data_IF_853618105405
#
_entry.id   IF_853618105405
#
_cell.length_a   1.000
_cell.length_b   1.000
_cell.length_c   1.000
_cell.angle_alpha   90.00
_cell.angle_beta   90.00
_cell.angle_gamma   90.00
#
_symmetry.space_group_name_H-M   'P 1'
#
loop_
_entity.id
_entity.type
_entity.pdbx_description
1 polymer ?
#
# COMPACT_ATOMS: atom_id res chain seq x y z
N UNK A 1 -42.94 -22.87 8.39
CA UNK A 1 -41.61 -22.86 7.65
C UNK A 1 -41.94 -21.77 6.38
N UNK A 2 -41.65 -20.81 5.98
CA UNK A 2 -41.56 -20.13 4.55
C UNK A 2 -41.61 -21.41 3.88
N UNK A 3 -41.81 -21.74 2.78
CA UNK A 3 -41.84 -22.92 1.75
C UNK A 3 -40.14 -22.53 0.76
N UNK A 4 -39.60 -23.81 0.56
CA UNK A 4 -37.98 -23.77 0.37
C UNK A 4 -37.80 -23.36 -1.04
N UNK A 5 -38.83 -22.84 -1.99
CA UNK A 5 -38.33 -22.92 -3.56
C UNK A 5 -39.29 -22.20 -4.18
N UNK A 6 -39.94 -20.62 -3.37
CA UNK A 6 -40.59 -19.40 -3.78
C UNK A 6 -39.02 -18.69 -4.28
N UNK A 7 -37.68 -18.53 -4.84
CA UNK A 7 -37.89 -17.86 -5.31
C UNK A 7 -37.11 -17.92 -6.90
N UNK A 8 -36.65 -16.41 -7.51
CA UNK A 8 -36.65 -16.49 -8.94
C UNK A 8 -35.09 -16.15 -9.46
N UNK A 9 -34.67 -15.80 -8.20
CA UNK A 9 -32.85 -16.21 -8.86
C UNK A 9 -32.23 -16.18 -7.65
N UNK A 10 -31.16 -16.58 -6.83
CA UNK A 10 -29.94 -16.35 -6.47
C UNK A 10 -28.32 -15.66 -6.85
N UNK A 11 -28.27 -14.15 -5.78
CA UNK A 11 -27.43 -13.26 -6.38
C UNK A 11 -26.31 -13.94 -5.16
N UNK A 12 -24.77 -14.15 -6.15
CA UNK A 12 -23.49 -13.73 -5.30
C UNK A 12 -23.01 -12.51 -5.46
N UNK A 13 -22.49 -12.02 -4.24
CA UNK A 13 -21.85 -10.57 -4.32
C UNK A 13 -20.64 -10.65 -3.62
N UNK A 14 -19.21 -9.95 -3.73
CA UNK A 14 -18.57 -9.45 -2.60
C UNK A 14 -19.62 -8.75 -1.39
N UNK A 15 -18.19 -9.47 0.11
CA UNK A 15 -19.31 -9.31 1.07
C UNK A 15 -18.15 -8.00 1.88
N UNK A 16 -18.63 -7.20 1.74
CA UNK A 16 -18.42 -5.64 2.13
C UNK A 16 -17.64 -6.44 4.10
N UNK A 17 -16.57 -5.26 4.56
CA UNK A 17 -16.53 -5.38 6.38
C UNK A 17 -17.84 -5.36 6.88
N UNK A 18 -18.84 -4.34 6.57
CA UNK A 18 -19.50 -3.88 7.29
C UNK A 18 -20.32 -4.82 7.14
N UNK A 19 -21.02 -5.38 6.07
CA UNK A 19 -21.94 -6.44 5.84
C UNK A 19 -21.03 -7.99 7.10
N UNK A 20 -20.16 -8.21 7.05
CA UNK A 20 -19.25 -9.49 7.94
C UNK A 20 -19.98 -8.97 9.47
N UNK A 21 -19.92 -7.83 9.64
CA UNK A 21 -20.40 -7.38 10.82
C UNK A 21 -21.77 -7.42 11.28
N UNK A 22 -22.48 -7.39 10.49
CA UNK A 22 -23.96 -6.79 10.36
C UNK A 22 -24.51 -8.42 10.74
N UNK A 23 -23.55 -9.50 10.02
CA UNK A 23 -23.89 -11.08 10.14
C UNK A 23 -23.75 -11.66 10.92
N UNK A 24 -22.99 -10.99 11.76
CA UNK A 24 -22.17 -11.56 13.25
C UNK A 24 -22.90 -11.35 14.17
N UNK A 25 -23.34 -12.02 15.30
CA UNK A 25 -23.80 -12.13 16.99
C UNK A 25 -22.72 -11.48 18.10
N UNK A 26 -21.55 -11.55 17.63
CA UNK A 26 -20.38 -11.25 18.13
C UNK A 26 -18.42 -11.29 18.05
N UNK A 27 -17.84 -10.62 18.41
CA UNK A 27 -16.55 -10.52 18.26
C UNK A 27 -16.04 -12.04 18.91
N UNK A 28 -15.28 -12.77 18.23
CA UNK A 28 -14.41 -13.87 19.00
C UNK A 28 -12.88 -13.04 18.90
N UNK A 29 -12.26 -12.78 20.49
CA UNK A 29 -11.36 -12.23 20.76
C UNK A 29 -10.38 -13.33 21.09
N UNK A 30 -10.55 -14.40 21.91
CA UNK A 30 -10.03 -15.68 22.61
C UNK A 30 -9.73 -17.19 21.59
N UNK A 31 -8.91 -17.48 21.27
CA UNK A 31 -8.35 -18.37 20.46
C UNK A 31 -8.48 -20.14 20.92
N UNK A 32 -8.95 -19.84 23.01
CA UNK A 32 -9.75 -20.89 23.25
C UNK A 32 -11.06 -21.75 23.02
N UNK A 33 -10.70 -22.97 22.60
CA UNK A 33 -12.43 -23.73 22.31
C UNK A 33 -13.09 -23.97 23.53
N UNK A 34 -12.86 -25.34 24.29
CA UNK A 34 -13.62 -25.51 25.52
C UNK A 34 -12.52 -26.06 26.11
N UNK A 35 -13.35 -25.78 27.35
CA UNK A 35 -12.18 -26.51 29.04
C UNK A 35 -12.41 -27.45 28.83
N UNK A 36 -10.95 -28.63 28.77
CA UNK A 36 -11.13 -29.92 29.19
C UNK A 36 -11.42 -30.07 30.14
N UNK A 37 -11.84 -29.93 31.54
CA UNK A 37 -12.05 -30.11 32.74
C UNK A 37 -13.77 -30.49 32.98
N UNK A 38 -14.59 -29.38 32.19
CA UNK A 38 -15.67 -29.20 32.56
C UNK A 38 -16.28 -29.29 31.23
N UNK A 39 -15.68 -29.53 29.77
CA UNK A 39 -16.27 -29.79 28.66
C UNK A 39 -17.26 -28.74 28.25
N UNK A 40 -17.14 -27.42 29.09
CA UNK A 40 -17.99 -26.46 28.20
C UNK A 40 -16.78 -25.41 27.50
N UNK A 41 -17.69 -24.84 26.66
CA UNK A 41 -17.36 -23.87 26.07
C UNK A 41 -16.91 -22.56 26.75
N UNK A 42 -15.50 -21.64 26.33
CA UNK A 42 -14.89 -20.81 26.94
C UNK A 42 -15.43 -19.51 26.30
N UNK A 43 -15.29 -18.75 27.34
CA UNK A 43 -16.15 -16.91 27.05
C UNK A 43 -15.58 -16.62 25.82
N UNK A 44 -16.16 -15.57 25.13
CA UNK A 44 -15.84 -15.12 23.55
C UNK A 44 -14.49 -16.05 23.09
N UNK A 45 -14.24 -17.18 23.05
CA UNK A 45 -13.54 -18.26 22.60
C UNK A 45 -14.76 -18.81 20.71
N UNK A 46 -14.05 -19.49 20.04
CA UNK A 46 -14.16 -20.15 19.08
C UNK A 46 -15.56 -20.81 18.90
N UNK A 47 -16.43 -21.49 20.28
CA UNK A 47 -17.03 -22.46 20.28
C UNK A 47 -18.04 -21.35 21.38
N UNK A 48 -17.78 -20.05 22.21
CA UNK A 48 -18.58 -19.14 22.85
C UNK A 48 -20.06 -19.04 22.42
N UNK A 49 -20.94 -19.86 23.79
CA UNK A 49 -22.11 -19.74 24.06
C UNK A 49 -23.39 -18.41 23.38
N UNK A 50 -22.43 -16.95 24.37
CA UNK A 50 -22.57 -15.76 24.08
C UNK A 50 -23.16 -15.29 22.60
N UNK A 51 -22.02 -15.67 21.68
CA UNK A 51 -22.22 -15.53 20.52
C UNK A 51 -22.84 -16.41 19.51
N UNK A 52 -22.31 -17.94 19.67
CA UNK A 52 -22.74 -18.63 18.89
C UNK A 52 -24.42 -19.46 19.08
N UNK A 53 -25.26 -18.95 20.32
CA UNK A 53 -25.94 -19.66 21.02
C UNK A 53 -25.53 -20.93 21.88
N UNK A 54 -26.51 -21.33 23.00
CA UNK A 54 -26.53 -22.21 23.77
C UNK A 54 -26.43 -23.74 23.34
N UNK A 55 -25.28 -24.38 23.61
CA UNK A 55 -25.08 -25.92 23.61
C UNK A 55 -26.39 -26.85 24.16
N UNK A 56 -26.73 -26.41 24.77
CA UNK A 56 -28.25 -27.30 25.45
C UNK A 56 -29.58 -26.38 24.89
N UNK A 57 -30.64 -27.25 24.38
CA UNK A 57 -31.76 -26.77 24.46
C UNK A 57 -32.14 -26.31 25.94
N UNK A 58 -32.83 -24.31 25.12
CA UNK A 58 -33.23 -23.91 26.50
C UNK A 58 -32.14 -23.56 27.84
N UNK A 59 -31.12 -23.58 27.78
CA UNK A 59 -30.10 -23.83 28.37
C UNK A 59 -29.20 -22.56 28.57
N UNK A 60 -29.15 -21.30 29.30
CA UNK A 60 -27.94 -20.64 29.40
C UNK A 60 -26.16 -20.98 30.24
N UNK A 61 -25.20 -20.41 29.46
CA UNK A 61 -24.10 -21.12 29.89
C UNK A 61 -24.34 -21.15 31.51
N UNK A 62 -24.60 -19.91 32.63
CA UNK A 62 -24.52 -20.02 34.31
C UNK A 62 -25.65 -21.10 34.54
N UNK A 63 -26.45 -21.22 33.74
CA UNK A 63 -27.51 -22.24 34.41
C UNK A 63 -28.73 -21.49 35.49
N UNK A 64 -28.61 -19.60 35.52
CA UNK A 64 -29.41 -19.36 35.76
C UNK A 64 -30.96 -19.09 35.12
N UNK A 65 -30.83 -19.41 33.85
CA UNK A 65 -31.90 -19.67 33.08
C UNK A 65 -32.42 -20.77 32.20
N UNK A 66 -32.77 -21.99 32.79
CA UNK A 66 -33.16 -23.15 32.08
C UNK A 66 -34.85 -23.59 31.82
N UNK A 67 -35.18 -24.39 30.96
CA UNK A 67 -36.21 -24.28 30.57
C UNK A 67 -37.00 -23.97 29.69
N UNK A 68 -37.63 -24.14 28.61
CA UNK A 68 -38.47 -23.53 27.68
C UNK A 68 -39.34 -22.09 28.06
N UNK A 69 -39.65 -21.90 29.31
CA UNK A 69 -40.52 -20.76 29.72
C UNK A 69 -39.45 -19.65 29.99
N UNK A 70 -38.14 -19.52 29.45
CA UNK A 70 -37.23 -18.37 29.69
C UNK A 70 -37.21 -17.88 27.97
N UNK A 71 -37.82 -18.94 26.96
CA UNK A 71 -37.54 -18.54 25.56
C UNK A 71 -37.31 -16.74 25.12
N UNK A 72 -36.50 -16.80 24.63
CA UNK A 72 -35.78 -15.52 24.10
C UNK A 72 -35.18 -14.68 25.02
N UNK A 73 -35.18 -14.56 26.47
CA UNK A 73 -34.32 -14.16 27.56
C UNK A 73 -33.19 -14.44 27.17
N UNK A 74 -32.15 -12.79 27.64
CA UNK A 74 -30.89 -12.78 27.45
C UNK A 74 -30.30 -13.02 29.21
N UNK A 75 -29.62 -13.80 29.28
CA UNK A 75 -29.10 -14.05 30.35
C UNK A 75 -27.80 -12.47 30.90
N UNK A 76 -28.44 -11.89 32.21
CA UNK A 76 -27.84 -11.00 33.02
C UNK A 76 -26.65 -11.22 33.14
N UNK A 77 -25.71 -12.56 33.47
CA UNK A 77 -24.99 -12.79 34.53
C UNK A 77 -24.18 -13.34 32.79
N UNK A 78 -24.19 -14.24 32.21
CA UNK A 78 -23.54 -14.71 30.95
C UNK A 78 -24.09 -14.33 29.73
N UNK A 79 -24.86 -13.55 29.07
CA UNK A 79 -24.99 -12.75 28.39
C UNK A 79 -25.75 -13.83 27.05
N UNK A 80 -25.80 -15.04 27.68
CA UNK A 80 -26.24 -16.35 26.31
C UNK A 80 -27.86 -16.28 26.46
N UNK A 81 -28.17 -16.31 25.42
CA UNK A 81 -29.75 -15.64 24.68
C UNK A 81 -30.79 -17.77 24.87
N UNK A 82 -31.46 -17.96 25.62
CA UNK A 82 -32.22 -18.91 25.76
C UNK A 82 -32.66 -19.27 24.59
N UNK A 83 -32.07 -20.29 24.05
CA UNK A 83 -32.73 -20.75 22.70
C UNK A 83 -32.67 -22.13 22.04
N UNK A 84 -32.78 -22.69 21.28
CA UNK A 84 -32.58 -23.67 20.77
C UNK A 84 -31.18 -23.87 20.71
N UNK A 85 -30.63 -25.01 20.64
CA UNK A 85 -29.13 -25.61 20.12
C UNK A 85 -29.02 -25.08 18.41
N UNK A 86 -29.65 -25.51 17.72
CA UNK A 86 -29.79 -25.48 16.37
C UNK A 86 -29.20 -24.26 15.76
N UNK A 87 -29.82 -22.94 16.67
CA UNK A 87 -29.43 -21.68 16.30
C UNK A 87 -27.79 -22.05 16.03
N UNK A 88 -27.19 -22.65 16.72
CA UNK A 88 -25.24 -22.25 16.26
C UNK A 88 -25.02 -23.42 15.20
N UNK A 89 -25.94 -23.98 14.37
CA UNK A 89 -25.45 -23.81 12.53
C UNK A 89 -25.62 -22.64 11.74
N UNK A 90 -26.68 -22.09 12.61
CA UNK A 90 -27.14 -20.60 11.66
C UNK A 90 -26.36 -19.32 12.04
N UNK A 91 -25.99 -19.27 13.58
CA UNK A 91 -25.16 -17.71 13.85
C UNK A 91 -23.74 -17.98 13.47
N UNK A 92 -23.46 -16.79 12.95
CA UNK A 92 -21.91 -16.90 12.64
C UNK A 92 -21.36 -15.80 13.58
N UNK A 93 -19.92 -15.69 13.62
CA UNK A 93 -19.46 -14.81 14.66
C UNK A 93 -18.30 -14.05 13.74
N UNK A 94 -17.48 -12.96 13.79
CA UNK A 94 -16.27 -12.60 13.00
C UNK A 94 -15.56 -12.31 14.33
N UNK A 95 -13.85 -12.19 13.62
CA UNK A 95 -12.81 -11.24 14.23
C UNK A 95 -12.50 -10.15 13.19
N UNK A 96 -12.21 -8.94 13.85
CA UNK A 96 -11.92 -7.89 13.66
C UNK A 96 -10.29 -7.83 13.67
N UNK A 97 -9.89 -7.48 12.31
CA UNK A 97 -8.15 -7.48 11.94
C UNK A 97 -7.79 -6.44 12.59
N UNK A 98 -6.84 -6.66 13.20
CA UNK A 98 -5.93 -5.39 13.45
C UNK A 98 -5.02 -4.93 12.41
N UNK A 99 -4.86 -5.82 11.57
CA UNK A 99 -4.22 -5.08 10.02
C UNK A 99 -5.03 -5.71 8.89
N UNK A 100 -5.58 -4.96 7.74
CA UNK A 100 -5.99 -5.40 6.53
C UNK A 100 -5.44 -6.84 5.83
N UNK A 101 -6.25 -7.28 5.50
CA UNK A 101 -5.43 -8.45 4.75
C UNK A 101 -6.96 -8.66 3.23
N UNK A 102 -5.02 -9.34 2.44
CA UNK A 102 -6.03 -9.23 1.33
C UNK A 102 -6.60 -10.58 1.17
N UNK A 103 -7.42 -10.70 0.48
CA UNK A 103 -8.45 -12.10 0.37
C UNK A 103 -7.67 -13.13 -1.16
N UNK A 104 -6.92 -14.16 -0.31
CA UNK A 104 -6.24 -15.01 -1.38
C UNK A 104 -6.48 -15.26 -2.79
N UNK A 105 -7.94 -15.41 -2.83
CA UNK A 105 -8.32 -15.92 -4.23
C UNK A 105 -8.24 -14.43 -5.24
N UNK A 106 -7.97 -13.14 -5.25
CA UNK A 106 -7.83 -11.93 -5.90
C UNK A 106 -6.61 -11.92 -6.10
N UNK A 107 -5.70 -12.43 -5.07
CA UNK A 107 -4.19 -12.17 -4.87
C UNK A 107 -3.44 -13.28 -5.87
N UNK A 108 -3.82 -14.19 -5.56
CA UNK A 108 -3.21 -15.36 -6.23
C UNK A 108 -3.87 -16.03 -7.01
N UNK A 109 -5.37 -15.85 -7.29
CA UNK A 109 -6.01 -16.24 -8.34
C UNK A 109 -5.56 -16.63 -9.86
N UNK A 110 -5.41 -17.07 -10.61
CA UNK A 110 -4.78 -17.39 -12.04
C UNK A 110 -5.98 -16.86 -13.19
N UNK A 111 -6.06 -15.42 -13.71
CA UNK A 111 -5.49 -14.27 -13.36
C UNK A 111 -5.68 -13.69 -12.24
N UNK A 112 -4.32 -12.96 -11.45
CA UNK A 112 -4.70 -11.93 -10.66
C UNK A 112 -5.83 -10.92 -10.25
N UNK A 113 -6.81 -10.37 -10.02
CA UNK A 113 -7.89 -9.58 -10.06
C UNK A 113 -7.13 -8.46 -9.74
N UNK A 114 -6.47 -8.36 -8.57
CA UNK A 114 -5.74 -7.35 -7.71
C UNK A 114 -4.25 -7.10 -8.90
N UNK A 115 -4.28 -7.86 -9.16
CA UNK A 115 -2.52 -7.23 -10.12
C UNK A 115 -3.15 -6.67 -11.49
N UNK A 116 -4.50 -7.30 -12.02
CA UNK A 116 -4.78 -6.85 -13.26
C UNK A 116 -5.36 -5.42 -12.90
N UNK A 117 -6.05 -4.74 -11.69
CA UNK A 117 -6.56 -3.86 -11.26
C UNK A 117 -5.54 -2.75 -11.47
N UNK A 118 -4.60 -3.01 -10.68
CA UNK A 118 -3.73 -2.43 -10.11
C UNK A 118 -2.18 -2.09 -11.12
N UNK A 119 -2.92 -3.09 -12.47
CA UNK A 119 -1.37 -2.99 -13.65
C UNK A 119 -0.19 -3.58 -12.69
N UNK A 120 -0.42 -4.12 -11.55
CA UNK A 120 0.89 -4.26 -11.08
C UNK A 120 1.44 -6.07 -11.33
N UNK A 121 2.64 -6.70 -11.70
CA UNK A 121 2.62 -8.12 -11.93
C UNK A 121 2.30 -8.76 -10.46
N UNK A 122 1.58 -10.38 -10.55
CA UNK A 122 1.60 -11.07 -9.41
C UNK A 122 2.71 -11.28 -8.43
N UNK A 123 3.80 -11.51 -9.15
CA UNK A 123 5.09 -10.98 -8.34
C UNK A 123 5.43 -10.64 -7.42
N UNK A 124 5.64 -9.30 -8.00
CA UNK A 124 5.51 -8.03 -7.43
C UNK A 124 4.44 -7.32 -6.56
N UNK A 125 3.02 -7.74 -6.34
CA UNK A 125 1.99 -7.98 -5.35
C UNK A 125 2.32 -8.99 -4.57
N UNK A 126 2.45 -10.15 -4.64
CA UNK A 126 2.90 -10.67 -3.83
C UNK A 126 4.30 -10.05 -2.76
N UNK A 127 5.45 -9.45 -3.01
CA UNK A 127 6.01 -8.97 -2.49
C UNK A 127 5.77 -7.73 -1.78
N UNK A 128 4.82 -7.43 -2.40
CA UNK A 128 4.19 -6.31 -1.66
C UNK A 128 3.63 -6.62 -0.14
N UNK A 129 2.47 -7.14 -0.84
CA UNK A 129 1.30 -8.57 -0.02
C UNK A 129 2.46 -8.91 1.80
N UNK A 130 3.59 -9.60 1.12
CA UNK A 130 4.23 -10.40 2.65
C UNK A 130 5.40 -9.43 2.82
N UNK A 131 5.06 -7.83 2.62
CA UNK A 131 6.21 -6.89 3.57
C UNK A 131 7.61 -7.23 3.16
N UNK A 132 7.55 -7.35 2.11
CA UNK A 132 9.15 -7.72 1.06
C UNK A 132 9.81 -6.80 0.46
N UNK A 133 8.82 -5.72 0.46
CA UNK A 133 8.65 -4.46 -0.54
C UNK A 133 7.65 -3.06 -0.17
N UNK A 134 7.96 -2.25 -0.04
CA UNK A 134 7.13 -0.69 -0.10
C UNK A 134 6.59 -0.90 -1.27
N UNK A 135 5.80 -0.17 -1.50
CA UNK A 135 4.87 0.58 -2.55
C UNK A 135 4.16 1.76 -2.35
N UNK A 136 4.70 2.67 -3.38
CA UNK A 136 4.19 3.67 -3.41
C UNK A 136 2.96 3.99 -3.40
N UNK A 137 2.05 4.39 -2.36
CA UNK A 137 0.49 4.71 -2.40
C UNK A 137 0.37 6.27 -3.05
N UNK A 138 0.93 7.22 -2.76
CA UNK A 138 0.56 8.59 -2.63
C UNK A 138 1.99 9.28 -3.48
N UNK A 139 1.72 10.17 -4.39
CA UNK A 139 2.89 11.65 -4.55
C UNK A 139 1.88 12.46 -4.87
N UNK A 140 2.33 13.59 -4.35
CA UNK A 140 1.88 15.14 -4.20
C UNK A 140 2.20 15.56 -5.62
N UNK A 141 1.49 15.85 -6.58
CA UNK A 141 2.80 16.91 -7.93
C UNK A 141 2.50 17.92 -7.56
N UNK A 142 2.00 18.59 -6.50
CA UNK A 142 2.38 20.55 -6.32
C UNK A 142 3.91 20.15 -5.53
N UNK A 143 3.93 18.98 -4.49
CA UNK A 143 5.17 19.32 -3.99
C UNK A 143 6.32 19.01 -4.56
N UNK A 144 5.94 18.01 -5.85
CA UNK A 144 6.86 17.45 -6.45
C UNK A 144 7.75 18.23 -7.54
N UNK A 145 6.94 19.20 -8.05
CA UNK A 145 7.39 20.41 -8.84
C UNK A 145 7.38 21.61 -8.02
N UNK A 146 7.50 21.92 -6.84
CA UNK A 146 8.24 22.75 -5.37
C UNK A 146 9.45 22.16 -5.16
N UNK A 147 9.14 20.58 -5.00
CA UNK A 147 10.75 20.28 -4.77
C UNK A 147 11.43 20.25 -5.80
N UNK A 148 11.32 19.94 -6.82
CA UNK A 148 12.54 20.02 -8.43
C UNK A 148 12.70 21.38 -8.11
N UNK A 149 11.85 22.67 -8.03
CA UNK A 149 12.22 24.08 -8.30
C UNK A 149 13.01 24.77 -6.90
N UNK A 150 12.60 23.83 -6.16
CA UNK A 150 14.04 24.35 -4.69
C UNK A 150 14.97 24.11 -4.98
N UNK A 151 15.09 22.35 -5.56
CA UNK A 151 16.64 21.90 -5.89
C UNK A 151 17.25 22.45 -7.02
N UNK A 152 16.83 23.25 -7.98
CA UNK A 152 17.37 23.68 -9.43
C UNK A 152 18.17 25.37 -8.57
N UNK A 153 17.00 25.60 -7.96
CA UNK A 153 17.52 26.92 -6.81
C UNK A 153 18.79 26.97 -6.58
N UNK A 154 18.96 25.80 -5.14
CA UNK A 154 19.59 25.52 -4.52
C UNK A 154 21.05 25.09 -5.33
N UNK A 155 21.21 24.28 -6.28
CA UNK A 155 22.14 24.20 -7.22
C UNK A 155 22.70 25.29 -8.15
N UNK A 156 21.80 26.15 -8.42
CA UNK A 156 21.91 27.64 -9.41
C UNK A 156 22.76 28.74 -8.77
N UNK A 157 22.28 28.44 -7.13
CA UNK A 157 23.33 29.44 -6.34
C UNK A 157 24.51 29.07 -5.87
N UNK A 158 24.71 27.49 -5.79
CA UNK A 158 26.05 26.68 -5.53
C UNK A 158 26.54 27.02 -6.64
N UNK A 159 26.26 27.15 -8.17
CA UNK A 159 26.88 27.19 -9.23
C UNK A 159 27.81 28.46 -9.38
N UNK A 160 26.80 29.95 -9.19
CA UNK A 160 26.73 31.17 -8.94
C UNK A 160 28.03 31.55 -7.86
N UNK A 161 28.07 31.24 -6.77
CA UNK A 161 28.93 31.01 -5.78
C UNK A 161 30.59 30.48 -5.96
N UNK A 162 30.28 29.56 -6.72
CA UNK A 162 31.65 28.65 -7.26
C UNK A 162 32.66 29.54 -8.69
N UNK A 163 31.50 30.06 -9.28
CA UNK A 163 32.06 30.33 -10.71
C UNK A 163 32.48 31.88 -10.04
N UNK A 164 31.86 32.14 -8.93
CA UNK A 164 32.73 33.62 -8.55
C UNK A 164 33.63 33.72 -8.11
N UNK A 165 34.24 32.22 -6.93
CA UNK A 165 35.38 32.49 -6.45
C UNK A 165 36.67 32.15 -7.51
N UNK A 166 36.09 31.36 -8.56
CA UNK A 166 36.72 30.52 -9.11
C UNK A 166 37.33 31.99 -10.30
N UNK A 167 36.34 32.19 -10.79
CA UNK A 167 36.40 33.33 -11.72
C UNK A 167 37.62 34.71 -10.59
N UNK A 168 37.39 35.05 -9.61
CA UNK A 168 38.45 36.04 -9.24
C UNK A 168 39.93 34.99 -8.94
N UNK A 169 39.58 33.89 -8.56
CA UNK A 169 41.21 33.12 -8.85
C UNK A 169 41.87 33.19 -10.01
N UNK A 170 41.15 33.15 -11.15
CA UNK A 170 41.53 33.29 -12.54
C UNK A 170 41.78 34.79 -12.62
N UNK A 171 41.35 35.69 -12.36
CA UNK A 171 41.42 37.23 -12.27
C UNK A 171 42.62 37.67 -11.81
N UNK A 172 42.82 36.96 -10.72
CA UNK A 172 43.88 37.44 -9.65
C UNK A 172 45.65 36.53 -10.16
N UNK A 173 45.21 35.57 -11.30
CA UNK A 173 46.89 35.28 -11.79
C UNK A 173 46.62 36.25 -13.60
N UNK A 174 45.69 36.20 -13.97
CA UNK A 174 45.30 37.05 -15.22
C UNK A 174 46.30 38.13 -14.78
N UNK A 175 46.10 39.03 -13.93
CA UNK A 175 46.58 40.00 -13.27
C UNK A 175 48.03 40.17 -12.77
N UNK A 176 48.58 38.85 -12.14
CA UNK A 176 50.34 38.78 -12.36
C UNK A 176 50.85 38.22 -13.53
N UNK A 177 50.18 37.79 -14.50
CA UNK A 177 50.82 37.21 -15.92
C UNK A 177 50.93 38.95 -16.29
N UNK A 178 50.13 39.32 -16.55
CA UNK A 178 49.96 41.10 -17.40
C UNK A 178 51.15 42.09 -16.45
N UNK A 179 51.24 41.41 -15.40
CA UNK A 179 52.39 42.09 -14.68
C UNK A 179 53.97 41.84 -15.01
N UNK A 180 53.85 40.70 -15.41
CA UNK A 180 54.62 39.71 -16.47
C UNK A 180 55.18 40.16 -17.46
N UNK A 181 54.06 41.22 -18.39
CA UNK A 181 54.67 40.62 -20.02
C UNK A 181 55.20 42.07 -20.47
N UNK A 182 56.47 43.17 -19.54
CA UNK A 182 57.31 43.85 -19.76
C UNK A 182 58.48 43.71 -19.74
N UNK A 183 59.09 42.16 -18.96
CA UNK A 183 60.21 42.18 -18.78
C UNK A 183 60.60 41.43 -19.85
N UNK A 184 61.86 41.50 -20.40
CA UNK A 184 62.74 39.74 -21.68
C UNK A 184 63.69 39.20 -20.63
N UNK A 185 63.18 38.39 -19.56
CA UNK A 185 64.24 37.99 -18.66
C UNK A 185 63.97 36.54 -19.24
N UNK A 186 64.98 35.10 -19.17
CA UNK A 186 64.68 33.94 -19.31
C UNK A 186 64.07 33.66 -18.26
N UNK A 187 64.13 33.17 -17.16
CA UNK A 187 63.11 33.56 -15.68
C UNK A 187 61.76 33.90 -15.66
N UNK A 188 61.45 34.66 -16.71
CA UNK A 188 60.09 35.43 -16.53
C UNK A 188 59.35 34.57 -17.72
N UNK A 189 59.72 34.29 -18.85
CA UNK A 189 60.19 33.42 -19.65
C UNK A 189 59.27 31.61 -19.26
N UNK A 190 60.02 31.34 -18.05
CA UNK A 190 59.65 30.39 -16.96
C UNK A 190 58.43 30.40 -16.43
N UNK A 191 58.83 31.34 -15.61
CA UNK A 191 57.29 31.95 -15.03
C UNK A 191 55.77 32.04 -15.59
N UNK A 192 56.03 32.55 -16.63
CA UNK A 192 54.81 32.64 -17.88
C UNK A 192 53.83 31.45 -18.32
N UNK A 193 55.35 30.56 -18.45
CA UNK A 193 54.89 29.25 -19.15
C UNK A 193 54.39 28.37 -17.29
N UNK A 194 54.93 28.03 -16.70
CA UNK A 194 54.58 28.07 -15.19
C UNK A 194 52.52 28.28 -15.22
N UNK A 195 52.97 29.75 -15.22
CA UNK A 195 50.98 30.20 -14.74
C UNK A 195 50.52 30.20 -16.04
N UNK A 196 50.72 29.80 -17.12
CA UNK A 196 49.74 29.71 -18.00
C UNK A 196 48.93 28.72 -18.18
N UNK A 197 50.20 26.93 -17.26
CA UNK A 197 50.11 25.59 -17.21
C UNK A 197 49.18 25.80 -15.60
N UNK A 198 48.93 26.56 -14.95
CA UNK A 198 48.34 26.92 -13.27
C UNK A 198 47.10 27.46 -14.61
N UNK A 199 46.93 28.03 -14.87
CA UNK A 199 45.63 28.94 -15.24
C UNK A 199 44.53 27.62 -15.97
N UNK A 200 45.43 27.16 -17.09
CA UNK A 200 44.54 26.44 -18.10
C UNK A 200 44.42 24.91 -16.99
N UNK A 201 44.86 24.62 -15.75
CA UNK A 201 44.34 23.78 -14.67
C UNK A 201 43.16 24.36 -13.76
N UNK A 202 43.62 25.41 -13.63
CA UNK A 202 42.04 26.01 -12.84
C UNK A 202 41.05 26.35 -13.64
N UNK A 203 41.08 26.39 -14.92
CA UNK A 203 39.87 26.80 -15.72
C UNK A 203 38.97 25.55 -16.24
N UNK A 204 40.38 24.65 -16.40
CA UNK A 204 39.60 22.79 -16.60
C UNK A 204 38.99 22.39 -14.82
N UNK A 205 39.49 22.64 -13.98
CA UNK A 205 39.22 22.34 -12.64
C UNK A 205 37.43 22.99 -12.07
N UNK A 206 38.11 24.58 -12.70
CA UNK A 206 36.48 24.97 -12.70
C UNK A 206 35.23 24.62 -13.47
N UNK A 207 35.73 24.08 -14.73
CA UNK A 207 34.44 23.41 -15.69
C UNK A 207 34.33 21.75 -15.07
N UNK A 208 35.18 21.33 -14.62
CA UNK A 208 34.58 19.83 -14.27
C UNK A 208 33.79 19.95 -13.23
N UNK A 209 34.02 21.13 -11.67
CA UNK A 209 33.42 21.31 -10.84
C UNK A 209 31.84 21.51 -11.47
N UNK A 210 31.56 22.33 -12.24
CA UNK A 210 30.34 23.40 -12.64
C UNK A 210 29.38 21.71 -13.42
N UNK A 211 30.33 20.87 -14.02
CA UNK A 211 29.81 19.60 -14.68
C UNK A 211 29.46 18.67 -13.66
N UNK A 212 29.77 18.48 -12.70
CA UNK A 212 29.84 17.74 -11.19
C UNK A 212 28.71 17.68 -10.66
N UNK A 213 28.61 19.18 -10.09
CA UNK A 213 26.71 20.06 -9.83
C UNK A 213 25.92 19.65 -10.95
N UNK A 214 26.27 19.87 -11.52
CA UNK A 214 25.45 19.80 -13.08
C UNK A 214 24.54 18.23 -13.04
N UNK A 215 25.68 17.40 -12.92
CA UNK A 215 25.59 15.70 -12.82
C UNK A 215 24.59 15.41 -11.68
N UNK A 216 25.14 16.16 -10.28
CA UNK A 216 24.44 15.83 -8.95
C UNK A 216 22.73 16.51 -9.18
N UNK A 217 22.62 17.72 -9.65
CA UNK A 217 21.20 18.22 -10.19
C UNK A 217 20.47 17.42 -11.00
N UNK A 218 21.03 16.72 -12.09
CA UNK A 218 20.35 15.93 -12.41
C UNK A 218 19.74 14.34 -11.93
N UNK A 219 20.74 13.83 -11.36
CA UNK A 219 20.52 13.05 -10.48
C UNK A 219 19.26 13.00 -9.40
N UNK A 220 19.51 14.19 -8.34
CA UNK A 220 18.55 14.41 -7.65
C UNK A 220 17.30 14.67 -8.58
N UNK A 221 17.22 15.49 -9.17
CA UNK A 221 15.48 16.14 -10.18
C UNK A 221 15.07 14.59 -10.62
N UNK A 222 16.21 14.06 -11.31
CA UNK A 222 15.81 12.08 -11.41
C UNK A 222 14.97 11.66 -10.61
N UNK A 223 15.76 11.53 -9.26
CA UNK A 223 14.78 10.70 -7.85
C UNK A 223 13.47 10.91 -7.91
N UNK A 224 13.21 12.84 -7.96
CA UNK A 224 12.13 13.46 -7.65
C UNK A 224 11.22 13.03 -8.74
N UNK A 225 11.51 13.30 -10.15
CA UNK A 225 10.46 13.14 -11.45
C UNK A 225 10.70 11.09 -11.33
N UNK A 226 11.11 10.89 -10.86
CA UNK A 226 10.78 8.88 -10.74
C UNK A 226 9.78 8.27 -10.15
N UNK A 227 9.63 9.42 -8.78
CA UNK A 227 8.60 9.43 -7.97
C UNK A 227 6.92 9.14 -8.53
N UNK A 228 6.48 7.93 -8.81
CA UNK A 228 4.97 7.94 -9.54
C UNK A 228 4.60 7.15 -8.44
N UNK A 229 2.93 6.82 -8.29
CA UNK A 229 2.71 5.48 -7.46
C UNK A 229 2.33 4.28 -7.80
N UNK A 230 2.45 3.54 -7.28
CA UNK A 230 2.20 1.88 -7.65
C UNK A 230 3.55 1.58 -8.15
N UNK A 231 4.87 2.59 -7.70
CA UNK A 231 6.71 2.08 -8.02
C UNK A 231 6.51 1.26 -6.60
N UNK A 232 7.39 0.75 -7.04
CA UNK A 232 7.95 -0.14 -5.98
C UNK A 232 9.64 -0.04 -5.64
N UNK A 233 9.54 0.34 -3.73
CA UNK A 233 10.99 0.12 -3.59
C UNK A 233 11.47 -0.82 -2.72
N UNK A 234 13.12 -1.18 -2.29
CA UNK A 234 13.39 -1.64 -1.55
C UNK A 234 13.34 -1.04 -0.14
N UNK A 235 13.96 -1.59 0.83
CA UNK A 235 14.04 -1.07 1.98
C UNK A 235 14.60 0.22 2.48
N UNK A 236 16.29 0.01 1.72
CA UNK A 236 17.41 0.90 1.30
C UNK A 236 16.71 2.23 0.57
N UNK A 237 16.26 2.00 -0.51
CA UNK A 237 15.75 3.17 -1.56
C UNK A 237 14.74 4.12 -0.47
N UNK A 238 13.49 3.30 0.04
CA UNK A 238 12.84 3.88 0.33
C UNK A 238 12.84 5.05 1.71
N UNK A 239 14.31 4.22 2.54
CA UNK A 239 14.67 4.98 3.24
C UNK A 239 15.43 6.69 3.35
N UNK A 240 16.31 6.19 1.66
CA UNK A 240 16.96 7.19 1.87
C UNK A 240 15.91 8.28 1.17
N UNK A 241 14.81 7.94 0.48
CA UNK A 241 13.97 8.94 -0.31
C UNK A 241 12.81 9.44 1.02
N UNK A 242 12.63 8.47 1.80
CA UNK A 242 11.84 9.53 3.16
C UNK A 242 12.61 10.57 3.87
N UNK A 243 13.89 9.83 3.81
CA UNK A 243 14.69 10.84 4.71
C UNK A 243 14.87 12.50 3.67
N UNK A 244 15.00 12.60 2.11
CA UNK A 244 15.03 13.27 1.75
C UNK A 244 14.25 13.89 1.19
N UNK A 245 12.71 13.02 0.87
CA UNK A 245 11.41 13.75 0.22
C UNK A 245 10.34 12.91 1.21
N UNK A 246 10.38 12.89 1.95
CA UNK A 246 8.92 12.08 2.79
C UNK A 246 7.70 13.33 2.89
N UNK A 247 8.14 14.50 2.60
CA UNK A 247 6.48 15.58 2.12
C UNK A 247 6.19 15.06 0.76
N UNK A 248 7.03 15.02 -0.09
CA UNK A 248 6.71 14.92 -1.42
C UNK A 248 5.78 13.27 -1.59
N UNK A 249 6.02 12.22 -0.95
CA UNK A 249 5.43 11.01 -1.57
C UNK A 249 5.32 10.16 -0.17
N UNK A 250 3.90 9.04 -0.26
CA UNK A 250 3.85 8.49 0.85
C UNK A 250 4.03 6.82 0.52
N UNK A 251 5.10 5.93 0.75
CA UNK A 251 5.06 4.46 0.89
C UNK A 251 4.77 3.53 2.21
N UNK A 252 3.76 2.54 1.71
CA UNK A 252 3.78 1.72 2.55
C UNK A 252 3.86 0.58 2.30
N UNK A 253 3.64 -0.73 2.94
CA UNK A 253 3.64 -2.01 2.66
C UNK A 253 2.61 -3.06 3.25
N UNK A 254 2.33 -4.29 2.54
CA UNK A 254 1.40 -5.18 2.80
C UNK A 254 -0.17 -4.86 2.20
N UNK A 255 -1.01 -4.83 2.95
CA UNK A 255 -2.57 -5.42 2.48
C UNK A 255 -3.39 -3.71 2.70
N UNK A 256 -2.58 -3.56 4.12
CA UNK A 256 -2.57 -1.73 4.04
C UNK A 256 -2.68 -0.89 2.80
N UNK A 257 -1.39 -0.51 2.42
CA UNK A 257 -0.65 -0.20 1.24
C UNK A 257 -1.66 -0.07 0.30
N UNK A 258 -1.85 -1.43 -0.19
CA UNK A 258 -2.66 -2.18 -1.54
C UNK A 258 -4.33 -1.35 -1.04
N UNK A 259 -4.66 -1.40 0.33
CA UNK A 259 -6.23 -0.99 0.14
C UNK A 259 -6.42 0.69 0.48
N UNK A 260 -5.09 1.27 1.02
CA UNK A 260 -5.22 2.89 0.51
C UNK A 260 -5.34 3.02 -0.62
N UNK A 261 -4.46 2.52 -2.10
CA UNK A 261 -4.33 2.85 -3.07
C UNK A 261 -5.50 2.38 -3.76
N UNK A 262 -6.47 0.93 -3.37
CA UNK A 262 -7.43 0.88 -4.12
C UNK A 262 -8.78 1.83 -3.62
N UNK A 263 -8.60 2.52 -2.62
CA UNK A 263 -9.60 3.36 -2.05
C UNK A 263 -9.51 4.85 -3.22
N UNK A 264 -8.13 5.11 -3.34
CA UNK A 264 -8.11 6.28 -3.75
C UNK A 264 -8.09 6.19 -5.48
N UNK A 265 -8.50 4.94 -6.30
CA UNK A 265 -8.67 4.59 -7.55
C UNK A 265 -10.11 4.90 -8.32
N UNK A 266 -10.04 6.03 -9.06
CA UNK A 266 -11.10 6.56 -10.00
C UNK A 266 -11.72 5.67 -10.61
N UNK A 267 -12.02 4.14 -11.00
CA UNK A 267 -12.52 3.05 -11.65
C UNK A 267 -13.31 3.95 -13.25
N UNK A 268 -13.89 4.68 -13.25
CA UNK A 268 -14.45 5.60 -14.38
C UNK A 268 -12.99 6.07 -14.87
N UNK A 269 -11.98 7.06 -14.97
CA UNK A 269 -11.02 7.45 -15.30
C UNK A 269 -10.34 6.61 -15.48
N UNK A 270 -10.03 5.64 -15.22
CA UNK A 270 -8.92 4.10 -15.15
C UNK A 270 -9.50 3.65 -16.87
N UNK A 271 -10.91 3.58 -16.54
CA UNK A 271 -11.18 3.03 -17.91
C UNK A 271 -11.40 3.76 -19.24
N UNK A 272 -11.59 5.19 -19.15
CA UNK A 272 -11.21 6.04 -20.09
C UNK A 272 -9.70 5.47 -20.46
N UNK A 273 -9.29 6.01 -19.96
CA UNK A 273 -7.49 5.96 -19.78
C UNK A 273 -7.69 4.42 -21.12
N UNK A 274 -8.28 3.11 -20.11
CA UNK A 274 -7.78 1.83 -20.96
C UNK A 274 -8.38 1.94 -22.17
N UNK A 275 -9.70 2.54 -22.56
CA UNK A 275 -10.03 2.23 -23.90
C UNK A 275 -9.26 3.18 -25.07
N UNK A 276 -8.91 4.23 -24.57
CA UNK A 276 -7.75 4.61 -25.56
C UNK A 276 -6.09 3.79 -25.76
N UNK A 277 -5.93 3.40 -24.37
CA UNK A 277 -4.94 2.39 -24.92
C UNK A 277 -5.05 1.52 -25.96
N UNK A 278 -5.87 0.65 -25.85
CA UNK A 278 -6.64 -0.25 -26.67
C UNK A 278 -6.95 -0.34 -28.07
N UNK A 279 -7.07 1.43 -28.35
CA UNK A 279 -7.04 2.09 -29.46
C UNK A 279 -5.71 1.78 -30.11
N UNK A 280 -4.94 2.98 -29.67
CA UNK A 280 -3.59 3.51 -29.92
C UNK A 280 -2.72 1.91 -29.85
N UNK A 281 -2.82 1.02 -28.71
CA UNK A 281 -1.56 -0.22 -28.92
C UNK A 281 -1.93 -1.29 -29.46
N UNK A 282 -1.11 -2.47 -29.87
CA UNK A 282 -1.44 -3.86 -30.68
C UNK A 282 -0.68 -4.27 -29.85
N UNK A 283 -1.17 -6.31 -30.23
CA UNK A 283 -0.38 -6.66 -29.57
C UNK A 283 -0.76 -7.37 -27.91
N UNK A 284 0.50 -7.96 -27.45
CA UNK A 284 0.23 -8.54 -26.07
C UNK A 284 -0.32 -6.92 -24.67
N UNK A 285 0.18 -5.83 -25.46
CA UNK A 285 -0.14 -5.26 -24.16
C UNK A 285 -1.56 -4.49 -24.57
N UNK A 286 -2.12 -4.67 -25.55
CA UNK A 286 -4.02 -4.57 -26.08
C UNK A 286 -4.50 -5.31 -25.13
N UNK A 287 -3.91 -6.52 -25.24
CA UNK A 287 -4.87 -7.62 -24.78
C UNK A 287 -4.61 -7.91 -23.19
N UNK A 288 -3.62 -6.89 -22.83
CA UNK A 288 -3.72 -7.01 -20.85
C UNK A 288 -4.64 -5.68 -20.91
N UNK A 289 -4.85 -4.50 -21.42
CA UNK A 289 -5.71 -3.67 -21.12
C UNK A 289 -7.30 -3.69 -21.63
N UNK A 290 -7.45 -4.77 -22.21
CA UNK A 290 -8.77 -5.68 -22.91
C UNK A 290 -9.18 -6.25 -21.05
N UNK A 291 -8.55 -7.18 -20.98
CA UNK A 291 -8.73 -8.24 -19.67
C UNK A 291 -8.41 -6.99 -18.48
N UNK A 292 -8.33 -5.93 -18.44
CA UNK A 292 -8.46 -4.60 -17.25
C UNK A 292 -9.51 -4.38 -17.25
N UNK A 293 -9.98 -3.93 -18.37
CA UNK A 293 -11.48 -3.31 -18.57
C UNK A 293 -12.65 -4.58 -18.33
N UNK A 294 -12.48 -5.45 -18.72
CA UNK A 294 -13.47 -6.56 -18.53
C UNK A 294 -13.24 -6.51 -16.28
N UNK A 295 -12.41 -6.34 -16.19
CA UNK A 295 -12.57 -6.34 -14.54
C UNK A 295 -13.40 -4.98 -14.13
N UNK A 296 -12.88 -3.78 -14.46
CA UNK A 296 -13.46 -2.39 -13.92
C UNK A 296 -14.85 -2.89 -14.59
N UNK A 297 -15.67 -3.06 -15.75
CA UNK A 297 -16.89 -3.03 -15.85
C UNK A 297 -17.45 -3.95 -15.13
N UNK A 298 -17.18 -4.97 -14.87
CA UNK A 298 -17.56 -5.95 -13.48
C UNK A 298 -17.45 -5.42 -12.21
N UNK A 299 -16.72 -4.34 -12.08
CA UNK A 299 -16.92 -3.64 -10.34
C UNK A 299 -18.00 -2.78 -10.85
N UNK A 300 -17.78 -1.94 -12.00
CA UNK A 300 -18.89 -0.81 -11.76
C UNK A 300 -20.39 -1.97 -12.57
N UNK A 301 -20.60 -2.46 -13.09
CA UNK A 301 -22.05 -3.21 -13.57
C UNK A 301 -22.20 -3.95 -12.15
N UNK A 302 -21.73 -4.21 -11.17
CA UNK A 302 -22.03 -5.18 -9.96
C UNK A 302 -22.12 -4.37 -8.39
N UNK A 303 -21.63 -2.97 -8.63
CA UNK A 303 -22.10 -2.03 -7.53
C UNK A 303 -20.61 -2.14 -6.93
N UNK A 304 -20.09 -3.35 -6.76
CA UNK A 304 -19.05 -3.54 -5.44
C UNK A 304 -17.80 -2.47 -5.40
N UNK A 305 -17.28 -2.28 -4.19
CA UNK A 305 -16.07 -2.02 -4.14
C UNK A 305 -15.32 -2.64 -4.48
N UNK A 306 -13.61 -2.28 -5.10
CA UNK A 306 -12.30 -3.37 -4.99
C UNK A 306 -11.98 -3.15 -3.98
N UNK A 307 -12.22 -1.99 -3.01
CA UNK A 307 -11.61 -2.49 -1.53
C UNK A 307 -12.25 -3.45 -0.71
N UNK A 308 -13.13 -3.95 -0.96
CA UNK A 308 -13.67 -5.60 -0.47
C UNK A 308 -12.78 -6.68 -1.07
N UNK A 309 -12.02 -6.25 -1.53
CA UNK A 309 -11.02 -7.75 -1.79
C UNK A 309 -10.38 -7.61 -0.40
N UNK A 310 -10.32 -6.43 -0.06
CA UNK A 310 -9.14 -6.61 1.06
C UNK A 310 -10.14 -6.66 2.66
N UNK A 311 -9.97 -7.33 3.68
CA UNK A 311 -10.60 -8.09 4.81
C UNK A 311 -10.32 -7.14 5.98
N UNK A 312 -10.87 -6.70 6.05
CA UNK A 312 -10.65 -5.75 7.75
C UNK A 312 -11.33 -6.25 8.86
N UNK A 313 -12.76 -7.56 8.51
CA UNK A 313 -13.53 -8.29 9.57
C UNK A 313 -13.22 -9.40 8.55
N UNK A 314 -12.57 -10.61 9.41
CA UNK A 314 -13.06 -12.61 9.40
C UNK A 314 -13.98 -12.49 9.40
N UNK A 315 -15.61 -13.44 8.39
CA UNK A 315 -16.36 -13.96 9.55
C UNK A 315 -15.71 -15.33 9.43
N UNK A 316 -16.29 -15.52 10.75
CA UNK A 316 -16.37 -16.75 11.45
C UNK A 316 -17.46 -17.92 11.46
N UNK A 317 -17.51 -18.98 10.95
CA UNK A 317 -18.68 -20.29 10.51
C UNK A 317 -19.05 -20.79 11.99
N UNK A 318 -20.19 -20.43 11.86
CA UNK A 318 -21.63 -21.63 12.78
C UNK A 318 -20.06 -22.95 13.64
N UNK A 319 -20.27 -23.09 14.49
CA UNK A 319 -19.72 -23.97 15.77
C UNK A 319 -20.34 -25.97 15.10
N UNK A 320 -21.25 -25.57 14.56
CA UNK A 320 -21.84 -26.95 14.53
C UNK A 320 -21.30 -27.61 12.79
N UNK A 321 -20.74 -26.33 12.48
CA UNK A 321 -20.72 -27.05 10.92
C UNK A 321 -18.82 -27.39 10.72
N UNK A 322 -18.48 -27.19 12.19
CA UNK A 322 -16.90 -27.25 12.53
C UNK A 322 -16.99 -28.03 14.02
N UNK A 323 -17.89 -29.15 13.73
CA UNK A 323 -17.74 -30.06 15.15
C UNK A 323 -16.65 -30.48 16.18
N UNK A 324 -16.56 -29.97 17.35
CA UNK A 324 -15.07 -30.52 18.04
C UNK A 324 -16.17 -32.21 18.83
N UNK A 325 -15.57 -33.60 18.29
CA UNK A 325 -16.12 -34.50 18.71
C UNK A 325 -14.89 -35.39 19.84
N UNK A 326 -14.98 -35.58 20.67
CA UNK A 326 -14.05 -36.15 21.57
C UNK A 326 -14.52 -37.68 21.73
N UNK A 327 -13.44 -38.68 20.83
CA UNK A 327 -13.10 -39.54 20.48
C UNK A 327 -13.08 -40.37 21.54
#
# INVERSE_FOLDING_TARGET
MPNATDFNAIRISLASPEQVKQWSYGEVLKPETINYRTLRPEKDGLFCERIFGPTKDWECYCGKYKKIRYRGVICDRCGVEVARAKVRRERMGHIALAAPVAHIWFAKGIPSRLGLLLDVSPRNLERVLYFAQYIVTRVDPLLQTRRTEELQLEHDEKRETLEQQMNERIATLQGELESLTGSESEEDEAKRKTLNEQLTALVNARDEQIAELGQDLAKETGEVESLKPLMLLTESRHRELSDKYGDVFRAGMGAEAILDILRSLDLPEEMQRLKEEVRTTSGQRRKKAVKRIQVIEAFHSSGNKPEWMIMTALPVLPPDLRPMVQL
#
